data_IF_051799878513
#
_entry.id   IF_051799878513
#
_cell.length_a   1.000
_cell.length_b   1.000
_cell.length_c   1.000
_cell.angle_alpha   90.00
_cell.angle_beta   90.00
_cell.angle_gamma   90.00
#
_symmetry.space_group_name_H-M   'P 1'
#
loop_
_entity.id
_entity.type
_entity.pdbx_description
1 polymer ?
#
# COMPACT_ATOMS: atom_id res chain seq x y z
N UNK A 1 41.04 -13.42 -6.30
CA UNK A 1 40.77 -12.46 -5.18
C UNK A 1 39.28 -12.61 -4.92
N UNK A 2 38.75 -13.34 -4.35
CA UNK A 2 37.29 -13.95 -4.09
C UNK A 2 36.80 -12.56 -3.61
N UNK A 3 36.18 -11.25 -4.13
CA UNK A 3 35.34 -10.37 -3.69
C UNK A 3 33.82 -10.76 -3.02
N UNK A 4 33.99 -11.42 -1.62
CA UNK A 4 32.56 -11.21 -1.16
C UNK A 4 31.94 -10.15 -0.65
N UNK A 5 31.13 -9.89 -1.45
CA UNK A 5 29.87 -8.46 -1.16
C UNK A 5 28.83 -9.12 -0.03
N UNK A 6 29.93 -9.25 1.10
CA UNK A 6 28.65 -9.18 2.05
C UNK A 6 28.59 -7.86 2.46
N UNK A 7 26.72 -8.10 1.49
CA UNK A 7 26.37 -6.70 2.42
C UNK A 7 26.00 -6.55 3.61
N UNK A 8 26.39 -5.90 4.68
CA UNK A 8 25.79 -5.39 5.47
C UNK A 8 24.04 -5.69 5.73
N UNK A 9 23.45 -6.11 7.05
CA UNK A 9 22.33 -6.71 7.23
C UNK A 9 21.47 -5.74 6.60
N UNK A 10 21.62 -4.32 7.27
CA UNK A 10 20.83 -3.08 7.00
C UNK A 10 21.58 -2.54 5.57
N UNK A 11 22.07 -3.30 4.94
CA UNK A 11 22.63 -2.58 3.52
C UNK A 11 21.09 -3.32 2.70
N UNK A 12 20.92 -4.71 2.92
CA UNK A 12 20.14 -5.54 2.82
C UNK A 12 18.82 -4.85 2.52
N UNK A 13 18.34 -4.52 3.79
CA UNK A 13 17.01 -3.94 4.60
C UNK A 13 16.59 -2.83 3.66
N UNK A 14 17.88 -1.62 3.57
CA UNK A 14 18.06 -0.42 2.69
C UNK A 14 17.78 -0.69 0.92
N UNK A 15 17.80 -1.76 0.25
CA UNK A 15 17.86 -2.55 -0.67
C UNK A 15 16.23 -2.33 -1.63
N UNK A 16 16.99 -1.63 -2.66
CA UNK A 16 15.25 -0.70 -3.46
C UNK A 16 14.72 0.03 -2.84
N UNK A 17 14.76 0.87 -1.48
CA UNK A 17 14.16 2.39 -0.85
C UNK A 17 13.72 3.37 -1.76
N UNK A 18 14.88 3.39 -3.22
CA UNK A 18 14.64 4.52 -3.96
C UNK A 18 13.56 3.52 -5.22
N UNK A 19 12.81 2.38 -5.34
CA UNK A 19 11.88 1.96 -6.24
C UNK A 19 10.53 1.93 -5.53
N UNK A 20 9.84 2.73 -6.53
CA UNK A 20 8.43 3.13 -6.46
C UNK A 20 7.96 2.62 -6.72
N UNK A 21 6.46 2.26 -6.02
CA UNK A 21 5.55 1.08 -6.23
C UNK A 21 4.29 1.78 -6.97
N UNK A 22 4.03 1.36 -8.03
CA UNK A 22 2.39 1.71 -8.03
C UNK A 22 1.50 0.42 -7.91
N UNK A 23 0.20 0.68 -7.65
CA UNK A 23 -0.68 -0.32 -7.80
C UNK A 23 -1.80 0.10 -7.78
N UNK A 24 -2.58 -0.43 -8.92
CA UNK A 24 -4.37 -0.45 -8.83
C UNK A 24 -5.01 -1.85 -8.91
N UNK A 25 -5.77 -1.90 -7.78
CA UNK A 25 -6.43 -2.67 -7.24
C UNK A 25 -8.06 -2.59 -7.38
N UNK A 26 -8.94 -3.28 -7.97
CA UNK A 26 -10.28 -3.44 -8.86
C UNK A 26 -11.19 -4.17 -7.75
N UNK A 27 -11.90 -3.77 -7.21
CA UNK A 27 -12.79 -4.85 -6.51
C UNK A 27 -14.48 -4.61 -6.85
N UNK A 28 -15.17 -5.68 -6.79
CA UNK A 28 -16.25 -5.82 -6.79
C UNK A 28 -16.91 -5.44 -5.60
N UNK A 29 -17.81 -4.75 -5.04
CA UNK A 29 -18.49 -3.93 -4.26
C UNK A 29 -19.38 -5.03 -3.68
N UNK A 30 -19.56 -6.41 -4.24
CA UNK A 30 -20.96 -7.01 -3.87
C UNK A 30 -21.44 -7.07 -2.73
N UNK A 31 -20.88 -7.03 -1.41
CA UNK A 31 -22.30 -6.21 -0.04
C UNK A 31 -21.76 -5.55 0.73
N UNK A 32 -20.86 -4.07 0.58
CA UNK A 32 -20.37 -3.70 2.07
C UNK A 32 -22.29 -2.68 2.50
N UNK A 33 -22.42 -3.67 3.01
CA UNK A 33 -23.36 -3.51 4.30
C UNK A 33 -22.53 -2.69 5.27
N UNK A 34 -23.67 -1.51 5.24
CA UNK A 34 -23.56 -0.28 6.50
C UNK A 34 -22.62 1.08 6.22
N UNK A 35 -23.24 2.06 5.51
CA UNK A 35 -22.22 3.10 5.21
C UNK A 35 -21.39 3.74 6.42
N UNK A 36 -21.60 3.57 7.29
CA UNK A 36 -20.97 3.88 8.77
C UNK A 36 -19.60 3.00 8.94
N UNK A 37 -19.33 1.90 8.04
CA UNK A 37 -18.30 0.85 8.95
C UNK A 37 -17.29 1.26 7.79
N UNK A 38 -18.37 1.07 6.27
CA UNK A 38 -17.32 1.70 5.16
C UNK A 38 -16.68 3.01 5.17
N UNK A 39 -16.98 4.33 5.54
CA UNK A 39 -16.05 4.97 5.99
C UNK A 39 -14.99 5.34 7.03
N UNK A 40 -15.39 4.34 7.93
CA UNK A 40 -14.69 4.30 8.82
C UNK A 40 -13.12 3.90 8.42
N UNK A 41 -13.54 2.58 7.71
CA UNK A 41 -12.80 1.86 7.26
C UNK A 41 -11.71 2.63 6.67
N UNK A 42 -12.23 3.23 5.18
CA UNK A 42 -12.14 4.54 4.30
C UNK A 42 -10.65 5.63 5.05
N UNK A 43 -11.51 5.83 5.83
CA UNK A 43 -11.04 7.25 6.95
C UNK A 43 -9.35 7.12 7.74
N UNK A 44 -9.35 5.44 8.26
CA UNK A 44 -8.48 4.68 8.67
C UNK A 44 -7.25 4.49 7.72
N UNK A 45 -7.37 4.11 6.37
CA UNK A 45 -6.40 3.91 5.09
C UNK A 45 -6.26 5.51 5.03
N UNK A 46 -7.08 6.25 4.66
CA UNK A 46 -6.18 7.35 4.53
C UNK A 46 -5.29 7.76 5.41
N UNK A 47 -5.39 7.71 6.48
CA UNK A 47 -4.85 8.43 7.63
C UNK A 47 -3.25 7.80 7.35
N UNK A 48 -3.52 6.11 7.67
CA UNK A 48 -2.54 5.12 7.38
C UNK A 48 -1.38 5.79 6.40
N UNK A 49 -2.23 5.55 5.00
CA UNK A 49 -1.15 6.04 4.06
C UNK A 49 -0.79 7.32 4.44
N UNK A 50 -1.37 8.12 4.63
CA UNK A 50 -0.83 9.71 5.22
C UNK A 50 0.93 9.77 5.53
N UNK A 51 0.28 9.10 6.79
CA UNK A 51 1.23 8.91 8.05
C UNK A 51 2.86 8.02 7.30
N UNK A 52 2.70 7.25 6.04
CA UNK A 52 3.97 6.56 5.41
C UNK A 52 4.25 6.64 4.36
N UNK A 53 3.88 8.49 3.91
CA UNK A 53 4.04 8.82 2.31
C UNK A 53 3.71 7.71 1.38
N UNK A 54 2.51 7.44 1.47
CA UNK A 54 1.91 6.88 0.24
C UNK A 54 0.71 7.73 -0.21
N UNK A 55 0.88 7.98 -1.18
CA UNK A 55 -0.29 9.02 -2.16
C UNK A 55 -1.25 7.97 -2.53
N UNK A 56 -2.34 8.49 -2.45
CA UNK A 56 -3.46 7.51 -2.85
C UNK A 56 -4.94 7.80 -3.13
N UNK A 57 -5.68 6.86 -4.28
CA UNK A 57 -6.73 7.69 -4.84
C UNK A 57 -8.16 6.45 -4.78
N UNK A 58 -8.86 6.42 -4.28
CA UNK A 58 -10.39 5.93 -4.53
C UNK A 58 -11.33 6.27 -4.87
N UNK A 59 -11.98 5.62 -5.99
CA UNK A 59 -12.95 5.78 -6.67
C UNK A 59 -13.81 4.58 -6.30
N UNK A 60 -15.37 5.00 -5.80
CA UNK A 60 -16.45 3.94 -5.78
C UNK A 60 -17.72 4.55 -7.06
N UNK A 61 -17.73 3.57 -7.42
CA UNK A 61 -18.53 3.87 -8.69
C UNK A 61 -19.24 2.46 -9.13
N UNK A 62 -20.35 2.68 -9.58
CA UNK A 62 -21.39 1.11 -9.54
C UNK A 62 -21.15 -0.23 -9.04
N UNK A 63 -20.97 0.36 -8.10
CA UNK A 63 -20.70 -1.59 -7.30
C UNK A 63 -19.31 -2.03 -7.33
N UNK A 64 -18.76 -0.63 -7.75
CA UNK A 64 -17.25 -1.42 -7.83
C UNK A 64 -16.27 -0.39 -7.00
N UNK A 65 -15.15 -0.45 -6.53
CA UNK A 65 -14.05 0.05 -5.44
C UNK A 65 -12.86 -0.24 -6.98
N UNK A 66 -12.56 1.37 -6.94
CA UNK A 66 -11.08 1.03 -7.98
C UNK A 66 -10.08 2.01 -6.96
N UNK A 67 -8.85 1.73 -6.58
CA UNK A 67 -8.08 1.70 -5.44
C UNK A 67 -6.97 2.18 -6.42
N UNK A 68 -5.71 2.60 -6.56
CA UNK A 68 -4.25 3.76 -6.80
C UNK A 68 -3.89 4.26 -5.71
N UNK A 69 -2.70 3.19 -5.59
CA UNK A 69 -1.27 4.28 -4.37
C UNK A 69 -0.56 3.82 -4.91
N UNK A 70 1.01 4.81 -4.67
CA UNK A 70 1.98 4.89 -5.07
C UNK A 70 2.55 5.14 -3.84
N UNK A 71 3.99 4.42 -3.34
CA UNK A 71 4.78 4.54 -2.40
C UNK A 71 6.31 3.86 -2.94
N UNK A 72 7.16 3.99 -1.63
CA UNK A 72 8.41 3.44 -1.72
C UNK A 72 8.05 1.95 -1.85
N UNK A 73 9.13 1.10 -2.27
CA UNK A 73 8.65 -0.67 -1.87
C UNK A 73 8.45 -0.88 -0.93
N UNK A 74 9.42 -0.65 0.15
CA UNK A 74 8.89 -0.64 2.05
C UNK A 74 7.65 -0.55 2.27
N UNK A 75 7.83 0.68 1.95
CA UNK A 75 6.24 0.81 2.61
C UNK A 75 4.92 0.37 2.20
N UNK A 76 4.67 0.13 0.50
CA UNK A 76 3.58 -0.62 0.61
C UNK A 76 3.84 -1.89 0.72
N UNK A 77 5.21 -2.80 0.59
CA UNK A 77 4.97 -3.96 1.57
C UNK A 77 4.41 -4.20 2.75
N UNK A 78 5.17 -3.29 3.78
CA UNK A 78 4.31 -3.26 5.10
C UNK A 78 2.44 -2.70 4.83
N UNK A 79 2.16 -1.95 3.60
CA UNK A 79 0.59 -1.95 3.87
C UNK A 79 -0.50 -3.29 3.22
N UNK A 80 1.05 -3.63 2.27
CA UNK A 80 -0.19 -5.20 1.73
C UNK A 80 0.07 -6.40 3.11
N UNK A 81 0.95 -6.02 3.95
CA UNK A 81 1.08 -7.44 4.86
C UNK A 81 -0.04 -6.86 6.12
N UNK A 82 -0.35 -5.50 6.17
CA UNK A 82 -1.42 -5.02 7.00
C UNK A 82 -2.50 -5.61 6.29
N UNK A 83 -2.75 -5.74 5.07
CA UNK A 83 -4.31 -5.85 4.48
C UNK A 83 -4.42 -7.11 4.05
N UNK A 84 -3.56 -8.92 4.70
CA UNK A 84 -3.88 -9.90 4.17
C UNK A 84 -3.95 -10.45 6.02
#
# INVERSE_FOLDING_TARGET
MNITTSQSSEDRKRHGEHILIHMTYIAKNVDLDSGIELTRALEYWRRYFEENDIVSALVISEGYFVQSFQGTRPAINTALEKNT
#
